data_IF_684519841951
#
_entry.id   IF_684519841951
#
_cell.length_a   1.000
_cell.length_b   1.000
_cell.length_c   1.000
_cell.angle_alpha   90.00
_cell.angle_beta   90.00
_cell.angle_gamma   90.00
#
_symmetry.space_group_name_H-M   'P 1'
#
loop_
_entity.id
_entity.type
_entity.pdbx_description
1 polymer ?
#
# COMPACT_ATOMS: atom_id res chain seq x y z
N UNK A 1 50.96 29.96 -60.27
CA UNK A 1 49.61 30.83 -60.55
C UNK A 1 48.40 29.81 -61.06
N UNK A 2 47.20 30.65 -59.98
CA UNK A 2 45.76 30.62 -60.22
C UNK A 2 45.50 29.17 -59.25
N UNK A 3 44.87 29.11 -58.17
CA UNK A 3 43.78 29.79 -57.56
C UNK A 3 42.47 28.84 -57.58
N UNK A 4 42.59 28.02 -56.29
CA UNK A 4 41.44 27.28 -55.79
C UNK A 4 40.55 28.14 -55.75
N UNK A 5 39.42 28.20 -55.97
CA UNK A 5 38.10 28.58 -56.07
C UNK A 5 37.04 27.88 -55.16
N UNK A 6 36.50 28.20 -53.96
CA UNK A 6 35.80 28.43 -52.89
C UNK A 6 34.31 27.99 -53.44
N UNK A 7 33.59 27.28 -53.34
CA UNK A 7 32.07 27.36 -53.22
C UNK A 7 31.53 26.28 -52.11
N UNK A 8 31.32 26.39 -51.08
CA UNK A 8 30.10 26.86 -50.02
C UNK A 8 29.10 26.41 -51.14
N UNK A 9 28.49 25.38 -50.69
CA UNK A 9 27.09 25.07 -50.11
C UNK A 9 26.29 24.21 -49.06
N UNK A 10 25.93 24.71 -47.93
CA UNK A 10 25.38 24.40 -46.88
C UNK A 10 23.72 23.98 -47.06
N UNK A 11 23.43 23.00 -46.87
CA UNK A 11 22.19 23.18 -46.59
C UNK A 11 21.40 22.09 -45.52
N UNK A 12 21.46 22.53 -44.06
CA UNK A 12 21.21 21.72 -43.11
C UNK A 12 19.77 20.57 -43.54
N UNK A 13 19.92 19.38 -43.22
CA UNK A 13 18.50 18.46 -43.07
C UNK A 13 17.46 19.07 -42.23
N UNK A 14 16.61 18.99 -42.57
CA UNK A 14 15.48 19.38 -42.13
C UNK A 14 15.18 18.59 -40.52
N UNK A 15 14.83 19.17 -39.43
CA UNK A 15 13.76 18.82 -38.45
C UNK A 15 12.55 17.92 -38.75
N UNK A 16 12.86 16.98 -38.27
CA UNK A 16 11.60 15.83 -37.94
C UNK A 16 11.95 14.99 -36.67
N UNK A 17 10.62 16.22 -35.55
CA UNK A 17 10.77 15.67 -34.60
C UNK A 17 9.93 14.73 -34.44
N UNK A 18 10.81 13.45 -34.14
CA UNK A 18 10.49 12.13 -33.15
C UNK A 18 10.21 12.32 -31.89
N UNK A 19 8.66 12.39 -31.20
CA UNK A 19 8.48 12.58 -29.73
C UNK A 19 8.79 10.89 -29.37
N UNK A 20 9.70 10.82 -28.86
CA UNK A 20 10.32 9.53 -28.19
C UNK A 20 9.62 9.80 -26.79
N UNK A 21 8.12 9.01 -26.63
CA UNK A 21 7.56 8.68 -25.24
C UNK A 21 8.43 8.73 -24.79
N UNK A 22 8.32 9.83 -23.87
CA UNK A 22 9.13 9.00 -22.29
C UNK A 22 8.06 8.89 -21.28
N UNK A 23 7.69 7.21 -22.19
CA UNK A 23 6.96 6.14 -21.05
C UNK A 23 8.35 6.13 -20.02
N UNK A 24 8.73 7.18 -19.16
CA UNK A 24 9.54 6.73 -17.64
C UNK A 24 8.36 5.87 -17.34
N UNK A 25 8.89 3.99 -17.22
CA UNK A 25 8.10 3.31 -16.58
C UNK A 25 8.17 3.66 -15.11
N UNK A 26 6.85 4.08 -15.14
CA UNK A 26 6.65 3.79 -13.30
C UNK A 26 7.05 2.72 -13.26
N UNK A 27 8.35 2.41 -12.62
CA UNK A 27 8.18 0.96 -11.87
C UNK A 27 7.53 0.96 -10.76
N UNK A 28 6.69 0.70 -10.59
CA UNK A 28 5.68 0.39 -9.79
C UNK A 28 6.65 -0.53 -8.15
N UNK A 29 7.08 0.41 -7.69
CA UNK A 29 8.21 -0.20 -6.60
C UNK A 29 7.26 -1.19 -5.89
N UNK A 30 7.79 -2.29 -6.15
CA UNK A 30 6.88 -3.42 -5.05
C UNK A 30 6.59 -2.84 -4.00
N UNK A 31 5.54 -2.91 -3.64
CA UNK A 31 4.20 -2.89 -2.48
C UNK A 31 4.84 -3.72 -1.50
N UNK A 32 5.65 -3.30 -0.86
CA UNK A 32 6.82 -3.61 0.20
C UNK A 32 6.39 -3.30 1.61
N UNK A 33 5.28 -2.20 1.34
CA UNK A 33 4.82 -1.26 2.51
C UNK A 33 3.60 -1.93 3.49
N UNK A 34 3.17 -3.71 2.27
CA UNK A 34 1.81 -4.13 3.52
C UNK A 34 2.36 -4.31 4.22
N UNK A 35 1.82 -4.72 5.57
CA UNK A 35 1.52 -5.06 6.96
C UNK A 35 0.55 -6.20 7.02
N UNK A 36 1.33 -7.40 7.26
CA UNK A 36 0.39 -8.56 7.93
C UNK A 36 -0.42 -8.34 9.29
N UNK A 37 -1.18 -8.48 9.06
CA UNK A 37 -1.92 -8.66 10.51
C UNK A 37 -2.81 -9.85 11.24
N UNK A 38 -3.41 -10.52 10.67
CA UNK A 38 -3.19 -11.76 11.00
C UNK A 38 -4.42 -12.84 9.35
N UNK A 39 -4.71 -13.72 9.55
CA UNK A 39 -5.44 -14.68 8.48
C UNK A 39 -6.71 -15.20 8.67
N UNK A 40 -7.79 -14.50 8.00
CA UNK A 40 -9.15 -14.73 8.34
C UNK A 40 -10.18 -15.34 6.99
N UNK A 41 -11.44 -15.35 7.08
CA UNK A 41 -12.42 -15.20 5.82
C UNK A 41 -12.21 -14.37 5.33
N UNK A 42 -12.83 -14.44 4.01
CA UNK A 42 -12.79 -13.35 3.15
C UNK A 42 -13.52 -12.38 3.72
N UNK A 43 -14.66 -12.14 3.75
CA UNK A 43 -15.60 -11.45 4.70
C UNK A 43 -15.16 -10.76 5.51
N UNK A 44 -14.26 -11.00 6.87
CA UNK A 44 -13.64 -10.42 7.45
C UNK A 44 -12.65 -9.83 7.12
N UNK A 45 -11.63 -10.69 5.73
CA UNK A 45 -10.78 -9.68 5.80
C UNK A 45 -10.94 -8.82 4.56
N UNK A 46 -12.53 -8.27 3.96
CA UNK A 46 -12.90 -7.13 3.27
C UNK A 46 -13.55 -6.59 4.23
N UNK A 47 -14.10 -6.73 5.65
CA UNK A 47 -14.73 -5.85 6.49
C UNK A 47 -13.80 -5.18 7.05
N UNK A 48 -12.75 -5.73 7.50
CA UNK A 48 -11.49 -4.98 8.11
C UNK A 48 -10.68 -4.05 7.39
N UNK A 49 -10.83 -4.60 5.89
CA UNK A 49 -9.97 -3.32 5.08
C UNK A 49 -10.92 -2.26 5.07
N UNK A 50 -12.06 -2.44 4.78
CA UNK A 50 -12.88 -1.21 4.88
C UNK A 50 -13.15 -0.41 5.94
N UNK A 51 -13.08 -1.20 7.20
CA UNK A 51 -13.13 -0.23 8.78
C UNK A 51 -11.87 0.68 8.50
N UNK A 52 -10.74 -0.12 8.47
CA UNK A 52 -9.36 0.81 8.92
C UNK A 52 -9.55 1.75 7.57
N UNK A 53 -9.82 1.24 6.44
CA UNK A 53 -9.58 2.90 5.46
C UNK A 53 -10.54 3.63 5.68
N UNK A 54 -11.93 3.41 6.42
CA UNK A 54 -12.96 4.42 6.94
C UNK A 54 -12.36 5.40 8.32
N UNK A 55 -12.02 4.34 8.89
CA UNK A 55 -11.40 4.58 10.02
C UNK A 55 -9.98 5.57 9.59
N UNK A 56 -9.39 5.64 9.16
CA UNK A 56 -8.50 6.21 8.57
C UNK A 56 -6.83 5.68 8.95
N UNK A 57 -6.82 4.64 9.33
CA UNK A 57 -5.87 3.85 9.65
C UNK A 57 -5.10 3.31 8.34
N UNK A 58 -6.18 3.18 7.57
CA UNK A 58 -5.38 1.99 6.35
C UNK A 58 -5.45 2.99 4.92
N UNK A 59 -4.71 2.98 3.90
CA UNK A 59 -4.38 3.70 2.90
C UNK A 59 -4.99 2.86 1.79
N UNK A 60 -4.45 1.29 1.69
CA UNK A 60 -5.07 0.44 0.79
C UNK A 60 -5.17 -0.82 2.19
N UNK A 61 -5.59 -1.88 1.27
CA UNK A 61 -5.54 -3.46 1.70
C UNK A 61 -5.17 -4.55 1.27
N UNK A 62 -4.93 -5.34 1.12
CA UNK A 62 -5.02 -6.84 0.14
C UNK A 62 -5.11 -7.60 1.14
N UNK A 63 -6.47 -8.56 0.57
CA UNK A 63 -6.99 -9.99 0.95
C UNK A 63 -6.08 -10.84 0.32
N UNK A 64 -4.95 -11.76 0.77
CA UNK A 64 -4.45 -12.77 -0.08
C UNK A 64 -4.55 -14.23 0.22
N UNK A 65 -5.46 -14.54 -0.55
CA UNK A 65 -5.49 -16.17 -0.30
C UNK A 65 -4.40 -16.93 -0.35
N UNK A 66 -4.96 -18.10 0.89
CA UNK A 66 -3.82 -19.21 0.80
C UNK A 66 -4.98 -20.16 1.41
N UNK A 67 -3.71 -21.15 2.13
CA UNK A 67 -4.22 -22.46 2.59
C UNK A 67 -5.23 -22.47 3.90
N UNK A 68 -4.93 -21.49 5.08
CA UNK A 68 -5.88 -21.30 5.69
C UNK A 68 -6.71 -20.38 6.14
N UNK A 69 -7.25 -19.72 4.88
CA UNK A 69 -8.11 -18.24 4.79
C UNK A 69 -7.02 -17.60 4.06
N UNK A 70 -7.84 -16.00 3.80
CA UNK A 70 -6.91 -15.09 3.45
C UNK A 70 -6.36 -14.62 4.72
N UNK A 71 -5.20 -13.62 4.23
CA UNK A 71 -4.23 -13.43 4.44
C UNK A 71 -4.55 -11.26 4.97
N UNK A 72 -4.87 -10.71 5.67
CA UNK A 72 -5.29 -9.32 5.81
C UNK A 72 -3.96 -9.01 5.92
N UNK A 73 -3.22 -7.75 4.62
CA UNK A 73 -2.13 -7.35 4.46
C UNK A 73 -2.86 -5.98 4.16
N UNK A 74 -2.24 -4.79 4.87
CA UNK A 74 -2.55 -2.92 4.88
C UNK A 74 -1.36 -2.36 4.35
N UNK A 75 -2.10 -1.64 4.17
CA UNK A 75 -0.51 -0.13 3.91
C UNK A 75 -1.12 1.02 4.78
N UNK A 76 -0.31 1.12 5.89
CA UNK A 76 -0.70 1.93 7.11
C UNK A 76 -1.03 3.73 6.55
N UNK A 77 -1.69 4.12 7.24
CA UNK A 77 -1.23 6.03 6.83
C UNK A 77 -0.61 6.05 7.71
N UNK A 78 0.55 7.39 7.57
CA UNK A 78 0.95 8.01 8.74
C UNK A 78 0.26 9.18 9.55
N UNK A 79 -1.03 9.18 8.98
CA UNK A 79 -1.76 10.08 9.64
C UNK A 79 -2.21 9.91 11.12
N UNK A 80 -2.94 11.08 11.59
CA UNK A 80 -3.45 10.55 13.26
C UNK A 80 -5.00 9.89 13.07
N UNK A 81 -4.89 8.84 13.26
CA UNK A 81 -6.01 8.30 14.13
C UNK A 81 -6.62 8.59 15.30
N UNK A 82 -7.45 7.92 15.63
CA UNK A 82 -8.00 8.09 17.25
C UNK A 82 -9.07 6.59 17.29
N UNK A 83 -8.51 5.87 18.47
CA UNK A 83 -10.07 5.19 18.61
C UNK A 83 -10.57 4.03 17.55
N UNK A 84 -9.60 3.40 16.95
CA UNK A 84 -10.26 2.64 15.92
C UNK A 84 -10.42 1.03 16.44
N UNK A 85 -11.91 0.52 16.16
CA UNK A 85 -12.28 -0.59 16.36
C UNK A 85 -12.31 -1.58 15.66
N UNK A 86 -11.59 -2.87 15.36
CA UNK A 86 -11.57 -3.79 14.04
C UNK A 86 -11.99 -5.03 15.01
N UNK A 87 -13.10 -5.35 14.39
CA UNK A 87 -13.73 -6.75 14.81
C UNK A 87 -12.72 -8.67 14.25
N UNK A 88 -12.03 -9.23 15.84
CA UNK A 88 -11.06 -9.81 15.45
C UNK A 88 -12.38 -11.57 16.24
N UNK A 89 -11.88 -11.84 15.38
CA UNK A 89 -13.04 -13.88 15.83
C UNK A 89 -12.62 -14.32 17.49
N UNK A 90 -11.46 -14.16 17.82
CA UNK A 90 -10.60 -14.42 19.09
C UNK A 90 -9.66 -13.64 20.10
N UNK A 91 -9.26 -13.82 20.67
CA UNK A 91 -7.72 -13.62 21.76
C UNK A 91 -6.73 -13.58 21.40
N UNK A 92 -6.34 -14.66 20.63
CA UNK A 92 -5.55 -15.11 19.96
C UNK A 92 -5.07 -14.40 18.81
N UNK A 93 -5.99 -14.12 17.69
CA UNK A 93 -6.19 -13.50 16.52
C UNK A 93 -5.87 -11.68 16.99
N UNK A 94 -6.98 -11.50 17.92
CA UNK A 94 -6.52 -10.16 18.31
C UNK A 94 -5.00 -9.73 18.96
N UNK A 95 -4.27 -10.35 19.53
CA UNK A 95 -3.45 -10.27 20.24
C UNK A 95 -2.68 -10.23 18.74
N UNK A 96 -2.43 -11.23 18.25
CA UNK A 96 -1.47 -11.34 16.96
C UNK A 96 -1.39 -10.21 15.92
N UNK A 97 -3.06 -9.59 15.21
CA UNK A 97 -3.06 -8.87 14.64
C UNK A 97 -2.59 -7.10 15.37
N UNK A 98 -3.23 -7.10 16.41
CA UNK A 98 -2.84 -6.14 17.61
C UNK A 98 -1.38 -5.97 17.64
N UNK A 99 -0.21 -7.79 17.58
CA UNK A 99 1.41 -7.16 17.47
C UNK A 99 1.41 -6.84 16.36
N UNK A 100 1.40 -7.72 14.93
CA UNK A 100 1.80 -7.38 13.88
C UNK A 100 1.69 -6.03 13.14
N UNK A 101 0.22 -5.58 14.05
CA UNK A 101 0.44 -3.88 13.54
C UNK A 101 0.84 -2.83 13.98
N UNK A 102 1.16 -3.09 15.63
CA UNK A 102 2.62 -2.25 15.76
C UNK A 102 3.71 -2.60 15.22
N UNK A 103 4.23 -3.69 15.41
CA UNK A 103 5.53 -3.88 14.20
C UNK A 103 5.57 -3.83 13.38
N UNK A 104 4.53 -3.36 12.62
CA UNK A 104 4.82 -3.17 10.87
C UNK A 104 4.88 -1.50 10.79
N UNK A 105 4.06 -0.70 11.97
CA UNK A 105 4.29 0.64 12.37
C UNK A 105 2.60 1.02 12.15
N UNK A 106 1.38 0.26 11.70
CA UNK A 106 0.31 0.46 11.23
C UNK A 106 -0.57 1.27 12.41
N UNK A 107 -0.05 1.51 13.65
CA UNK A 107 -0.65 1.79 14.96
C UNK A 107 0.87 1.98 16.29
N UNK A 108 0.45 2.88 16.99
CA UNK A 108 1.16 2.81 18.14
C UNK A 108 1.16 1.93 19.28
N UNK A 109 -0.62 1.69 19.60
CA UNK A 109 -0.85 0.57 20.68
C UNK A 109 -2.20 -0.15 20.26
N UNK A 110 -2.53 -0.81 20.95
CA UNK A 110 -4.08 -1.44 20.78
C UNK A 110 -4.24 -2.37 22.23
N UNK A 111 -5.34 -2.37 22.39
CA UNK A 111 -6.06 -3.43 23.25
C UNK A 111 -7.64 -4.14 22.76
N UNK A 112 -7.50 -5.29 23.44
CA UNK A 112 -7.64 -6.56 22.55
C UNK A 112 -9.15 -6.34 23.79
N UNK A 113 -10.10 -5.93 23.48
CA UNK A 113 -11.74 -5.85 24.43
C UNK A 113 -12.64 -7.40 24.15
N UNK A 114 -13.03 -7.95 24.69
CA UNK A 114 -13.68 -8.69 24.94
C UNK A 114 -15.73 -7.39 24.52
N UNK A 115 -15.68 -8.08 23.21
CA UNK A 115 -17.40 -7.32 22.76
C UNK A 115 -18.14 -8.72 22.46
N UNK A 116 -19.42 -7.77 21.91
CA UNK A 116 -20.65 -8.57 21.76
C UNK A 116 -20.69 -9.90 20.53
N UNK A 117 -19.80 -9.65 19.61
CA UNK A 117 -19.75 -10.60 18.44
C UNK A 117 -17.88 -11.30 18.48
N UNK A 118 -17.53 -10.98 19.61
CA UNK A 118 -16.56 -11.47 19.75
C UNK A 118 -14.95 -10.75 20.44
N UNK A 119 -13.63 -10.67 19.87
CA UNK A 119 -12.98 -9.83 20.69
C UNK A 119 -12.73 -8.79 19.49
N UNK A 120 -12.82 -7.12 20.07
CA UNK A 120 -12.85 -5.92 19.24
C UNK A 120 -11.28 -5.52 19.75
N UNK A 121 -10.32 -5.40 18.65
CA UNK A 121 -9.16 -4.53 18.53
C UNK A 121 -9.53 -3.46 18.42
N UNK A 122 -9.37 -2.69 19.62
CA UNK A 122 -9.03 -1.00 19.72
C UNK A 122 -7.30 -0.72 19.65
N UNK A 123 -6.96 -0.07 18.21
CA UNK A 123 -5.69 0.79 18.09
C UNK A 123 -6.08 2.28 17.56
N UNK A 124 -5.10 3.07 18.77
CA UNK A 124 -4.24 4.41 18.27
C UNK A 124 -2.92 4.46 17.50
N UNK A 125 -3.04 5.68 16.91
CA UNK A 125 -1.60 6.50 16.85
C UNK A 125 -1.20 7.72 17.50
#
# INVERSE_FOLDING_TARGET
MKKLARVLTTTLAALAASFAFTAGAAQATPDDALVYLYTTTLADCTSTGDNGIAGGAFSDYECVSGIAGYSVRVEPTFNSFTDLYLTVQNLATCNQAGTNGVNGGVWADYECRLGIAGYSLLVSN
#
